data_IF_598471650000
#
_entry.id   IF_598471650000
#
_cell.length_a   1.000
_cell.length_b   1.000
_cell.length_c   1.000
_cell.angle_alpha   90.00
_cell.angle_beta   90.00
_cell.angle_gamma   90.00
#
_symmetry.space_group_name_H-M   'P 1'
#
loop_
_entity.id
_entity.type
_entity.pdbx_description
1 polymer ?
#
# COMPACT_ATOMS: atom_id res chain seq x y z
N UNK A 1 18.37 -25.78 5.79
CA UNK A 1 17.06 -26.10 5.20
C UNK A 1 16.03 -26.36 6.03
N UNK A 2 15.03 -25.31 6.30
CA UNK A 2 14.24 -25.35 7.42
C UNK A 2 13.41 -23.99 7.49
N UNK A 3 12.34 -23.83 7.32
CA UNK A 3 11.18 -22.97 7.44
C UNK A 3 10.98 -22.01 6.11
N UNK A 4 10.53 -22.49 5.10
CA UNK A 4 9.73 -21.64 4.15
C UNK A 4 8.43 -22.04 3.86
N UNK A 5 8.06 -23.06 5.38
CA UNK A 5 6.43 -23.55 4.81
C UNK A 5 5.56 -22.66 5.37
N UNK A 6 5.71 -21.38 6.40
CA UNK A 6 4.92 -20.56 6.50
C UNK A 6 3.93 -19.82 5.41
N UNK A 7 4.36 -19.24 4.75
CA UNK A 7 4.22 -18.48 3.94
C UNK A 7 2.99 -18.56 3.17
N UNK A 8 2.91 -19.97 2.49
CA UNK A 8 1.71 -20.65 1.61
C UNK A 8 0.47 -20.48 2.40
N UNK A 9 0.38 -20.91 3.80
CA UNK A 9 -1.18 -21.60 4.55
C UNK A 9 -1.97 -20.44 4.71
N UNK A 10 -1.71 -19.05 5.49
CA UNK A 10 -2.94 -17.99 5.51
C UNK A 10 -2.76 -17.42 4.59
N UNK A 11 -2.44 -16.63 3.12
CA UNK A 11 -3.20 -16.64 2.10
C UNK A 11 -4.31 -17.15 1.22
N UNK A 12 -3.89 -18.58 1.56
CA UNK A 12 -4.70 -19.87 0.86
C UNK A 12 -6.34 -19.88 1.85
N UNK A 13 -6.26 -19.55 2.92
CA UNK A 13 -7.42 -19.70 3.54
C UNK A 13 -8.39 -18.87 3.18
N UNK A 14 -8.31 -17.12 3.23
CA UNK A 14 -8.82 -16.31 2.83
C UNK A 14 -9.61 -16.40 1.75
N UNK A 15 -8.75 -16.89 0.53
CA UNK A 15 -8.89 -16.97 -0.93
C UNK A 15 -9.82 -18.16 -1.09
N UNK A 16 -9.91 -18.86 -0.22
CA UNK A 16 -11.30 -19.95 -0.05
C UNK A 16 -13.03 -19.48 0.15
N UNK A 17 -13.22 -17.89 0.59
CA UNK A 17 -14.25 -17.78 0.48
C UNK A 17 -14.78 -16.87 -0.84
N UNK A 18 -13.89 -16.80 -1.79
CA UNK A 18 -14.52 -16.19 -3.35
C UNK A 18 -14.32 -17.67 -3.85
N UNK A 19 -15.93 -17.80 -4.21
CA UNK A 19 -16.42 -19.32 -4.50
C UNK A 19 -16.04 -18.92 -5.94
N UNK A 20 -16.04 -20.26 -6.90
CA UNK A 20 -15.76 -20.62 -8.65
C UNK A 20 -16.59 -19.40 -9.08
N UNK A 21 -16.94 -18.35 -9.31
CA UNK A 21 -17.06 -17.32 -10.27
C UNK A 21 -16.68 -16.38 -10.68
N UNK A 22 -15.15 -16.64 -11.26
CA UNK A 22 -14.37 -15.47 -11.74
C UNK A 22 -13.28 -15.83 -12.34
N UNK A 23 -13.82 -16.67 -14.08
CA UNK A 23 -12.84 -16.78 -15.20
C UNK A 23 -13.23 -17.16 -16.24
N UNK A 24 -14.05 -16.12 -16.49
CA UNK A 24 -14.85 -16.06 -18.11
C UNK A 24 -15.18 -14.32 -18.00
N UNK A 25 -14.71 -12.92 -18.34
CA UNK A 25 -15.85 -12.10 -18.06
C UNK A 25 -15.15 -10.87 -17.76
N UNK A 26 -13.48 -11.03 -16.75
CA UNK A 26 -12.82 -9.94 -16.36
C UNK A 26 -11.94 -9.13 -17.15
N UNK A 27 -12.34 -8.06 -17.43
CA UNK A 27 -11.38 -7.31 -18.49
C UNK A 27 -10.46 -5.96 -17.13
N UNK A 28 -9.51 -5.59 -17.64
CA UNK A 28 -8.95 -4.46 -17.20
C UNK A 28 -10.01 -2.96 -17.25
N UNK A 29 -10.25 -2.67 -16.12
CA UNK A 29 -10.76 -1.51 -16.06
C UNK A 29 -10.16 0.27 -15.43
N UNK A 30 -9.17 -0.58 -15.49
CA UNK A 30 -8.15 0.66 -14.57
C UNK A 30 -6.88 0.69 -13.81
N UNK A 31 -6.29 1.94 -14.24
CA UNK A 31 -4.79 1.56 -13.11
C UNK A 31 -4.71 3.27 -12.61
N UNK A 32 -4.26 3.80 -11.60
CA UNK A 32 -3.82 4.87 -10.48
C UNK A 32 -2.96 4.80 -10.48
N UNK A 33 -1.78 5.71 -10.27
CA UNK A 33 -0.25 6.02 -9.79
C UNK A 33 -0.79 7.28 -8.88
N UNK A 34 -0.45 7.02 -7.54
CA UNK A 34 -0.02 8.17 -6.62
C UNK A 34 1.09 8.39 -5.83
N UNK A 35 1.63 9.60 -6.19
CA UNK A 35 3.10 9.60 -5.19
C UNK A 35 2.81 10.64 -4.29
N UNK A 36 3.71 10.82 -3.56
CA UNK A 36 3.78 11.84 -2.16
C UNK A 36 5.24 11.41 -1.82
N UNK A 37 5.68 13.01 -1.52
CA UNK A 37 7.05 13.16 -0.68
C UNK A 37 7.05 14.71 -0.03
N UNK A 38 7.69 14.28 0.62
CA UNK A 38 8.18 15.70 1.64
C UNK A 38 8.68 17.08 0.83
N UNK A 39 9.43 16.75 -0.24
CA UNK A 39 9.61 17.65 -1.22
C UNK A 39 8.94 18.15 -1.63
N UNK A 40 7.79 17.36 -2.44
CA UNK A 40 6.89 18.60 -3.34
C UNK A 40 6.16 19.37 -2.90
N UNK A 41 6.45 19.77 -1.24
CA UNK A 41 5.18 20.74 -1.33
C UNK A 41 6.49 21.90 0.22
N UNK A 42 6.30 22.36 1.29
CA UNK A 42 7.19 23.01 2.02
C UNK A 42 7.72 22.65 2.79
N UNK A 43 8.97 21.62 1.99
CA UNK A 43 9.65 21.05 2.49
C UNK A 43 10.61 20.50 4.04
N UNK A 44 9.17 20.60 4.83
CA UNK A 44 9.13 19.87 5.85
C UNK A 44 8.95 18.58 5.79
N UNK A 45 9.89 17.54 6.74
CA UNK A 45 9.72 16.25 7.17
C UNK A 45 8.42 15.86 7.97
N UNK A 46 7.31 15.50 7.53
CA UNK A 46 5.82 15.59 8.49
C UNK A 46 5.95 13.67 8.03
N UNK A 47 6.81 13.12 8.60
CA UNK A 47 6.19 11.32 8.66
C UNK A 47 6.37 10.63 8.11
N UNK A 48 6.47 11.24 6.53
CA UNK A 48 6.93 10.39 5.30
C UNK A 48 7.87 10.58 3.89
N UNK A 49 8.95 10.75 4.32
CA UNK A 49 9.76 10.89 3.78
C UNK A 49 9.19 10.61 2.19
N UNK A 50 8.85 9.58 1.08
CA UNK A 50 8.33 9.06 0.25
C UNK A 50 7.22 8.29 -0.05
N UNK A 51 6.71 8.32 -0.94
CA UNK A 51 5.89 6.93 -0.97
C UNK A 51 5.24 6.71 -2.49
N UNK A 52 4.69 5.69 -2.71
CA UNK A 52 4.08 5.54 -4.55
C UNK A 52 2.79 4.45 -4.00
N UNK A 53 1.61 4.78 -4.52
CA UNK A 53 0.61 4.04 -4.59
C UNK A 53 0.47 3.59 -5.90
N UNK A 54 0.29 2.26 -6.13
CA UNK A 54 -0.21 1.37 -7.68
C UNK A 54 -1.45 0.99 -7.51
N UNK A 55 -2.27 1.18 -8.12
CA UNK A 55 -3.39 0.38 -8.29
C UNK A 55 -3.90 0.01 -9.55
N UNK A 56 -4.22 -1.52 -9.85
CA UNK A 56 -4.76 -1.56 -11.07
C UNK A 56 -6.53 -2.86 -10.44
N UNK A 57 -7.15 -2.03 -11.48
CA UNK A 57 -8.51 -2.41 -11.10
C UNK A 57 -9.04 -3.58 -12.44
N UNK A 58 -10.18 -4.63 -12.29
CA UNK A 58 -10.93 -5.61 -12.93
C UNK A 58 -12.11 -5.81 -12.59
N UNK A 59 -12.97 -6.16 -13.54
CA UNK A 59 -13.80 -6.11 -13.45
C UNK A 59 -14.51 -6.61 -14.75
N UNK A 60 -16.07 -6.93 -14.66
CA UNK A 60 -17.26 -7.33 -16.48
C UNK A 60 -16.81 -6.24 -16.85
N UNK A 61 -16.47 -6.72 -18.18
CA UNK A 61 -16.54 -5.01 -19.27
C UNK A 61 -17.65 -4.52 -19.53
N UNK A 62 -17.93 -2.96 -19.60
CA UNK A 62 -18.71 -2.50 -19.28
C UNK A 62 -19.04 -1.98 -17.82
N UNK A 63 -18.49 -1.92 -17.20
CA UNK A 63 -18.55 -1.76 -15.97
C UNK A 63 -18.43 -0.32 -15.46
N UNK A 64 -19.13 0.44 -15.38
CA UNK A 64 -19.85 1.98 -15.44
C UNK A 64 -19.46 2.33 -13.57
N UNK A 65 -19.62 1.47 -12.61
CA UNK A 65 -20.10 1.45 -11.71
C UNK A 65 -19.58 0.83 -10.26
N UNK A 66 -20.05 0.97 -9.01
CA UNK A 66 -20.48 -0.52 -8.18
C UNK A 66 -21.22 -1.30 -8.75
N UNK A 67 -20.21 -2.95 -8.37
CA UNK A 67 -21.39 -3.53 -8.38
C UNK A 67 -22.05 -4.04 -7.35
N UNK A 68 -23.28 -4.60 -7.49
CA UNK A 68 -24.45 -5.16 -6.58
C UNK A 68 -23.43 -5.98 -5.32
N UNK A 69 -22.68 -6.88 -6.03
CA UNK A 69 -22.14 -8.13 -4.82
C UNK A 69 -20.41 -7.85 -5.08
N UNK A 70 -19.92 -8.24 -3.78
CA UNK A 70 -18.78 -8.28 -3.83
C UNK A 70 -18.08 -9.20 -4.65
N UNK A 71 -16.62 -9.12 -5.01
CA UNK A 71 -16.11 -9.84 -6.30
C UNK A 71 -16.04 -9.42 -7.65
N UNK A 72 -17.49 -8.94 -7.82
CA UNK A 72 -17.45 -8.34 -9.52
C UNK A 72 -16.39 -7.15 -10.11
N UNK A 73 -16.13 -6.47 -8.84
CA UNK A 73 -14.84 -5.63 -9.22
C UNK A 73 -13.43 -5.92 -7.76
N UNK A 74 -12.53 -5.76 -8.32
CA UNK A 74 -10.98 -6.01 -7.01
C UNK A 74 -10.03 -5.18 -8.02
N UNK A 75 -9.71 -4.82 -7.10
CA UNK A 75 -8.56 -3.89 -7.34
C UNK A 75 -7.07 -4.38 -6.50
N UNK A 76 -5.96 -5.06 -7.10
CA UNK A 76 -4.43 -4.95 -6.97
C UNK A 76 -3.99 -3.82 -6.40
N UNK A 77 -3.57 -3.76 -5.20
CA UNK A 77 -2.84 -2.67 -4.62
C UNK A 77 -1.21 -2.80 -3.73
N UNK A 78 -0.60 -1.40 -4.34
CA UNK A 78 0.73 -2.03 -4.06
C UNK A 78 1.30 -0.75 -3.62
N UNK A 79 1.56 -0.77 -2.65
CA UNK A 79 2.55 0.78 -1.87
C UNK A 79 3.72 0.34 -1.60
N UNK A 80 4.75 1.31 -1.70
CA UNK A 80 6.01 1.54 -1.51
C UNK A 80 6.26 2.81 -0.23
N UNK A 81 6.73 2.84 0.77
CA UNK A 81 7.10 3.70 1.23
C UNK A 81 8.02 3.78 1.86
N UNK A 82 9.08 5.06 2.02
CA UNK A 82 9.87 5.34 2.93
C UNK A 82 9.59 6.40 4.18
N UNK A 83 9.75 5.88 5.52
CA UNK A 83 10.11 6.95 6.68
C UNK A 83 11.16 6.87 6.99
N UNK A 84 12.08 8.25 7.43
CA UNK A 84 13.41 8.40 8.10
C UNK A 84 12.99 9.51 9.50
N UNK A 85 13.74 9.46 9.92
CA UNK A 85 14.01 10.47 11.11
C UNK A 85 14.16 11.98 10.83
N UNK A 86 13.97 12.63 11.76
CA UNK A 86 14.10 14.29 10.98
C UNK A 86 15.57 14.72 10.75
N UNK A 87 16.45 13.80 11.74
CA UNK A 87 17.55 14.49 11.03
C UNK A 87 18.44 13.20 11.78
N UNK A 88 19.26 12.92 10.33
CA UNK A 88 20.42 11.74 10.49
C UNK A 88 21.60 11.77 11.31
N UNK A 89 21.93 12.54 11.57
CA UNK A 89 23.33 12.86 12.46
C UNK A 89 23.17 12.22 14.23
N UNK A 90 22.08 13.36 13.96
CA UNK A 90 21.45 13.20 15.68
C UNK A 90 20.30 12.89 15.84
N UNK A 91 19.86 11.70 16.02
CA UNK A 91 18.11 11.80 15.66
C UNK A 91 17.59 11.95 16.78
N UNK A 92 16.44 12.93 17.58
CA UNK A 92 16.15 12.57 18.48
C UNK A 92 15.71 11.16 19.18
N UNK A 93 16.14 11.35 20.62
CA UNK A 93 15.79 9.83 20.90
C UNK A 93 13.64 8.92 20.67
N UNK A 94 13.20 10.19 21.24
CA UNK A 94 11.72 9.79 21.07
C UNK A 94 10.82 9.89 19.39
N UNK A 95 12.23 10.41 18.64
CA UNK A 95 11.79 10.55 17.09
C UNK A 95 11.74 8.52 16.63
N UNK A 96 11.09 9.27 15.43
CA UNK A 96 10.97 7.85 14.39
C UNK A 96 12.09 6.80 14.25
N UNK A 97 12.08 5.73 13.94
CA UNK A 97 13.26 5.08 13.48
C UNK A 97 12.86 4.90 11.73
N UNK A 98 13.93 5.13 10.86
CA UNK A 98 13.92 4.76 9.90
C UNK A 98 12.88 3.33 9.52
N UNK A 99 12.55 3.14 8.08
CA UNK A 99 11.23 2.32 8.17
C UNK A 99 11.12 1.97 6.16
N UNK A 100 12.26 1.16 5.68
CA UNK A 100 11.46 0.68 4.76
C UNK A 100 10.03 -0.04 4.72
N UNK A 101 9.16 -0.12 3.54
CA UNK A 101 7.74 -0.61 4.20
C UNK A 101 7.05 -0.86 2.45
N UNK A 102 6.64 -2.10 2.20
CA UNK A 102 6.38 -2.18 0.95
C UNK A 102 4.52 -3.10 1.20
N UNK A 103 3.59 -2.29 0.99
CA UNK A 103 2.34 -3.13 1.23
C UNK A 103 1.66 -3.58 0.08
N UNK A 104 1.00 -4.56 0.11
CA UNK A 104 0.18 -5.57 -0.92
C UNK A 104 -1.35 -5.33 -0.28
N UNK A 105 -1.98 -4.95 -1.08
CA UNK A 105 -3.74 -5.63 -1.09
C UNK A 105 -4.44 -5.93 -2.14
N UNK A 106 -5.25 -7.05 -2.52
CA UNK A 106 -6.63 -7.58 -2.88
C UNK A 106 -7.45 -6.79 -2.47
N UNK A 107 -8.09 -5.87 -2.83
CA UNK A 107 -9.43 -5.49 -2.71
C UNK A 107 -10.76 -6.03 -3.50
N UNK A 108 -11.66 -5.69 -3.06
CA UNK A 108 -13.30 -5.86 -3.85
C UNK A 108 -13.80 -4.45 -3.50
N UNK A 109 -14.54 -3.79 -4.31
CA UNK A 109 -15.35 -2.61 -4.22
C UNK A 109 -17.11 -3.29 -4.70
N UNK A 110 -17.84 -2.84 -3.67
CA UNK A 110 -19.11 -3.39 -4.08
C UNK A 110 -20.35 -2.02 -3.71
N UNK A 111 -21.80 -1.92 -4.21
CA UNK A 111 -22.64 -1.13 -3.30
C UNK A 111 -23.93 -2.47 -3.18
N UNK A 112 -23.99 -2.43 -1.50
CA UNK A 112 -25.63 -3.14 -1.64
C UNK A 112 -26.20 -2.30 -0.62
N UNK A 113 -27.26 -1.59 -0.94
CA UNK A 113 -28.81 -1.40 -0.20
C UNK A 113 -28.49 0.18 0.17
N UNK A 114 -27.91 0.41 -1.30
CA UNK A 114 -27.13 1.50 -1.10
C UNK A 114 -26.17 2.39 -0.03
N UNK A 115 -25.50 1.35 0.42
CA UNK A 115 -24.09 1.28 1.13
C UNK A 115 -22.89 1.00 0.01
N UNK A 116 -21.82 2.18 -0.15
CA UNK A 116 -20.57 1.56 -0.73
C UNK A 116 -20.05 1.00 0.10
N UNK A 117 -19.14 -0.50 -0.72
CA UNK A 117 -18.30 -1.06 0.21
C UNK A 117 -16.68 -0.92 -0.35
N UNK A 118 -15.74 -0.76 0.61
CA UNK A 118 -14.31 -1.43 -0.03
C UNK A 118 -13.84 -2.45 1.31
N UNK A 119 -13.54 -3.98 0.49
CA UNK A 119 -13.36 -5.02 1.75
C UNK A 119 -12.11 -5.28 0.95
N UNK A 120 -11.00 -5.59 1.74
CA UNK A 120 -9.80 -6.22 1.48
C UNK A 120 -8.82 -6.45 2.05
N UNK A 121 -7.80 -7.85 1.85
CA UNK A 121 -6.82 -7.99 2.43
C UNK A 121 -5.51 -8.34 1.99
N UNK A 122 -4.08 -8.03 2.40
CA UNK A 122 -3.10 -7.98 2.22
C UNK A 122 -2.10 -7.94 3.66
N UNK A 123 -0.85 -7.71 3.28
CA UNK A 123 0.25 -7.72 4.32
C UNK A 123 1.00 -6.08 3.94
N UNK A 124 1.41 -5.87 4.78
CA UNK A 124 2.42 -5.12 5.08
C UNK A 124 3.79 -5.99 5.51
N UNK A 125 5.44 -5.30 4.38
CA UNK A 125 6.76 -5.83 5.16
C UNK A 125 7.33 -4.70 5.11
N UNK A 126 8.13 -5.02 6.26
CA UNK A 126 8.93 -3.92 6.93
C UNK A 126 10.41 -4.01 7.25
N UNK A 127 11.31 -3.50 7.22
CA UNK A 127 13.09 -3.77 7.42
C UNK A 127 13.72 -3.34 6.08
N UNK A 128 15.28 -4.08 6.22
CA UNK A 128 16.20 -4.05 5.17
C UNK A 128 15.46 -5.49 4.19
N UNK A 129 14.39 -6.44 4.78
CA UNK A 129 13.84 -7.16 3.46
C UNK A 129 13.66 -6.12 2.45
N UNK A 130 12.89 -5.12 2.45
CA UNK A 130 12.04 -4.75 1.60
C UNK A 130 12.91 -3.71 0.47
N UNK A 131 14.55 -3.72 0.71
CA UNK A 131 15.35 -2.54 -0.11
C UNK A 131 14.40 -1.34 -0.33
N UNK A 132 13.53 -0.50 0.23
CA UNK A 132 12.73 0.56 0.19
C UNK A 132 14.22 1.83 0.24
N UNK A 133 14.60 1.41 1.49
CA UNK A 133 15.67 2.74 1.66
C UNK A 133 17.17 2.67 0.58
N UNK A 134 17.02 2.11 0.38
CA UNK A 134 18.48 1.50 -0.67
C UNK A 134 17.91 1.93 -2.35
N UNK A 135 16.34 1.37 -2.37
CA UNK A 135 15.70 2.17 -3.66
C UNK A 135 15.95 3.87 -3.66
N UNK A 136 15.32 4.04 -2.79
CA UNK A 136 15.36 6.13 -2.47
C UNK A 136 16.37 6.49 -2.28
N UNK A 137 17.97 6.06 -1.67
CA UNK A 137 19.04 6.57 -1.53
C UNK A 137 19.91 6.07 -3.63
N UNK A 138 19.15 4.97 -4.06
CA UNK A 138 19.41 4.95 -5.31
C UNK A 138 18.65 5.84 -6.82
N UNK A 139 17.42 6.43 -6.33
CA UNK A 139 16.98 7.42 -6.92
C UNK A 139 17.47 8.65 -6.65
N UNK A 140 18.19 9.16 -5.41
CA UNK A 140 18.52 10.17 -5.23
C UNK A 140 19.76 10.33 -5.67
N UNK A 141 20.76 9.45 -6.07
CA UNK A 141 22.30 9.20 -6.79
C UNK A 141 21.87 9.57 -7.78
N UNK A 142 20.54 9.35 -8.52
CA UNK A 142 20.24 9.95 -10.20
C UNK A 142 19.62 10.99 -10.44
N UNK A 143 19.35 11.40 -9.23
CA UNK A 143 18.57 13.17 -9.59
C UNK A 143 19.87 13.96 -8.97
N UNK A 144 19.76 15.22 -9.71
CA UNK A 144 20.78 16.52 -9.77
C UNK A 144 20.78 17.01 -8.17
N UNK A 145 19.79 17.13 -7.47
CA UNK A 145 19.40 17.81 -6.58
C UNK A 145 20.69 18.29 -5.23
N UNK A 146 21.24 16.49 -5.44
CA UNK A 146 22.41 16.34 -3.96
C UNK A 146 21.02 15.87 -2.83
N UNK A 147 20.17 15.32 -2.95
CA UNK A 147 19.15 14.87 -1.66
C UNK A 147 20.23 14.55 -0.92
N UNK A 148 19.54 14.84 0.17
CA UNK A 148 20.18 13.52 1.21
C UNK A 148 19.79 12.35 1.30
N UNK A 149 21.04 11.17 1.56
CA UNK A 149 20.58 9.94 1.31
C UNK A 149 20.58 10.01 2.73
N UNK A 150 19.74 8.40 2.94
CA UNK A 150 19.86 7.77 4.25
C UNK A 150 21.21 7.19 4.59
N UNK A 151 21.77 7.85 5.76
CA UNK A 151 23.42 7.19 6.10
C UNK A 151 23.53 5.27 6.15
N UNK A 152 24.19 4.95 6.03
CA UNK A 152 24.42 3.66 6.63
C UNK A 152 24.38 3.32 8.02
N UNK A 153 24.64 4.09 9.11
CA UNK A 153 24.17 4.00 10.26
C UNK A 153 22.63 4.29 10.64
N UNK A 154 21.84 4.93 10.27
CA UNK A 154 20.89 5.22 9.93
C UNK A 154 19.68 3.51 9.33
N UNK A 155 20.55 3.41 8.35
CA UNK A 155 19.71 2.17 7.76
C UNK A 155 20.17 1.06 8.52
N UNK A 156 20.86 0.66 9.40
CA UNK A 156 21.64 -0.42 9.89
C UNK A 156 20.81 0.14 11.16
N UNK A 157 20.03 1.34 11.61
CA UNK A 157 19.21 1.70 12.61
C UNK A 157 17.91 1.23 12.46
N UNK A 158 17.42 0.70 11.36
CA UNK A 158 16.04 0.78 11.04
C UNK A 158 15.36 -0.05 11.44
N UNK A 159 13.97 0.49 11.34
CA UNK A 159 13.05 -1.46 11.89
C UNK A 159 13.20 -2.57 11.45
N UNK A 160 13.21 -3.42 12.24
CA UNK A 160 13.58 -5.38 12.26
C UNK A 160 12.79 -5.55 10.46
N UNK A 161 12.97 -6.30 10.45
CA UNK A 161 12.31 -7.37 9.03
C UNK A 161 10.75 -8.34 9.47
N UNK A 162 9.97 -7.55 9.71
CA UNK A 162 8.31 -8.25 10.05
C UNK A 162 7.51 -7.99 8.69
N UNK A 163 6.15 -9.42 9.00
CA UNK A 163 5.46 -9.55 8.21
C UNK A 163 3.98 -9.01 9.36
N UNK A 164 3.45 -7.94 8.71
CA UNK A 164 1.58 -7.58 9.17
C UNK A 164 0.78 -8.16 8.29
N UNK A 165 0.37 -9.06 8.66
CA UNK A 165 -1.28 -9.13 7.85
C UNK A 165 -1.99 -7.63 8.18
N UNK A 166 -3.29 -7.80 6.87
CA UNK A 166 -3.88 -6.51 6.25
C UNK A 166 -5.37 -6.98 6.50
N UNK A 167 -5.90 -6.34 7.33
CA UNK A 167 -7.83 -6.67 6.90
C UNK A 167 -7.90 -4.73 6.63
N UNK A 168 -8.75 -4.75 5.50
CA UNK A 168 -9.38 -3.68 5.52
C UNK A 168 -10.72 -3.61 5.03
N UNK A 169 -11.78 -2.79 5.82
CA UNK A 169 -13.22 -2.97 5.72
C UNK A 169 -13.94 -1.45 5.74
N UNK A 170 -14.26 -0.63 4.77
CA UNK A 170 -15.19 0.56 4.37
C UNK A 170 -16.20 0.51 4.31
N UNK A 171 -16.93 1.11 4.84
CA UNK A 171 -18.68 1.33 4.54
C UNK A 171 -18.68 2.91 4.18
N UNK A 172 -19.73 3.21 3.26
CA UNK A 172 -20.04 4.30 3.04
C UNK A 172 -21.50 4.89 2.90
N UNK A 173 -22.19 5.59 3.30
CA UNK A 173 -23.65 6.18 3.05
C UNK A 173 -23.59 7.18 2.80
N UNK A 174 -24.14 7.61 1.60
CA UNK A 174 -24.40 9.01 0.93
C UNK A 174 -25.75 9.86 1.49
N UNK A 175 -25.23 10.57 2.29
CA UNK A 175 -26.30 11.39 2.91
C UNK A 175 -26.42 13.18 1.95
N UNK A 176 -27.94 13.22 1.54
CA UNK A 176 -27.81 14.27 0.60
C UNK A 176 -27.99 15.55 1.96
N UNK A 177 -26.73 16.62 0.89
CA UNK A 177 -27.11 18.24 1.95
C UNK A 177 -28.15 19.19 1.48
N UNK A 178 -28.56 19.07 0.83
CA UNK A 178 -29.84 19.63 -0.14
C UNK A 178 -31.09 18.80 -0.82
N UNK A 179 -32.00 18.82 -0.18
CA UNK A 179 -33.48 19.06 -1.27
C UNK A 179 -32.98 19.38 -2.86
N UNK A 180 -33.04 18.61 -3.85
CA UNK A 180 -32.64 19.16 -5.34
C UNK A 180 -34.25 19.12 -5.52
#
# INVERSE_FOLDING_TARGET
MRRIAGFGLVVLTVLGLVGPAAAQGFTFLGRSVFHNNDVLLDGDDRWQTGGSNWSVMFGPEGTLGLPDSPGQVWELRLRGQVITPDDFTAPAAWDRRAAGIITTMLNTHFQQGGVEVSAGVGAAFTGPQTHMIEFQNFIHDLTPANDPKVPAAVQAAQIPNAIYPTLLAEAAYRVPLADD
#
